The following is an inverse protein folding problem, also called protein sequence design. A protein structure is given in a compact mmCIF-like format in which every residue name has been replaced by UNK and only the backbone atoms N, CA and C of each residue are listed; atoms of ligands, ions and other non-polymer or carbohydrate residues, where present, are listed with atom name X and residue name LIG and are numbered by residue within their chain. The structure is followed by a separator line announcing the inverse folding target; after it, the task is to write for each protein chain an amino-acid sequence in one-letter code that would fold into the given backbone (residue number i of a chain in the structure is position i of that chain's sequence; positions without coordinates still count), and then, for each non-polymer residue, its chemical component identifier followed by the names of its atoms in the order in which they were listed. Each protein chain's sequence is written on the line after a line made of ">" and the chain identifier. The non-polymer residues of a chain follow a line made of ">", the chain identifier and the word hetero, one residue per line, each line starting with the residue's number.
data_IF_266348790632
#
_entry.id   IF_266348790632
#
_cell.length_a   1.000
_cell.length_b   1.000
_cell.length_c   1.000
_cell.angle_alpha   90.00
_cell.angle_beta   90.00
_cell.angle_gamma   90.00
#
_symmetry.space_group_name_H-M   'P 1'
#
loop_
_entity.id
_entity.type
_entity.pdbx_description
1 polymer ?
#
# COMPACT_ATOMS: atom_id res chain seq x y z
N UNK A 1 5.47 44.77 -12.64
CA UNK A 1 6.32 43.89 -12.38
C UNK A 1 5.93 43.02 -13.16
N UNK A 2 6.71 41.97 -13.82
CA UNK A 2 6.25 40.79 -14.09
C UNK A 2 7.06 39.26 -13.30
N UNK A 3 6.24 39.56 -12.70
CA UNK A 3 6.18 37.84 -12.09
C UNK A 3 6.99 36.86 -13.29
N UNK A 4 8.15 36.13 -12.17
CA UNK A 4 8.38 35.28 -13.62
C UNK A 4 7.63 34.03 -13.65
N UNK A 5 7.16 33.45 -15.24
CA UNK A 5 6.30 32.38 -15.11
C UNK A 5 6.57 31.93 -14.56
N UNK A 6 5.65 30.80 -13.86
CA UNK A 6 6.14 29.65 -12.63
C UNK A 6 6.91 28.94 -13.68
N UNK A 7 7.90 28.09 -13.32
CA UNK A 7 8.93 27.19 -13.77
C UNK A 7 8.47 25.96 -13.89
N UNK A 8 8.43 25.02 -15.25
CA UNK A 8 8.34 23.74 -15.08
C UNK A 8 8.36 22.82 -13.91
N UNK A 9 9.74 23.72 -13.59
CA UNK A 9 10.49 22.75 -12.06
C UNK A 9 10.03 22.52 -10.84
N UNK A 10 8.55 23.37 -10.96
CA UNK A 10 7.92 23.85 -9.23
C UNK A 10 7.64 22.51 -9.14
N UNK A 11 7.58 21.49 -9.42
CA UNK A 11 7.10 20.34 -8.80
C UNK A 11 8.06 19.92 -8.06
N UNK A 12 9.31 19.77 -8.48
CA UNK A 12 10.52 19.09 -8.33
C UNK A 12 11.06 19.82 -6.95
N UNK A 13 11.36 21.11 -7.17
CA UNK A 13 11.25 22.04 -6.29
C UNK A 13 10.29 21.91 -5.00
N UNK A 14 9.01 21.85 -5.25
CA UNK A 14 8.42 21.55 -4.07
C UNK A 14 8.66 19.60 -3.65
N UNK A 15 9.00 18.96 -4.40
CA UNK A 15 9.65 17.69 -3.62
C UNK A 15 10.99 17.48 -2.96
N UNK A 16 12.11 18.49 -3.19
CA UNK A 16 13.00 18.52 -2.96
C UNK A 16 13.08 19.44 -1.13
N UNK A 17 11.90 20.40 -1.36
CA UNK A 17 11.39 21.14 0.00
C UNK A 17 11.11 19.75 0.90
N UNK A 18 9.91 18.78 0.40
CA UNK A 18 9.44 18.02 1.01
C UNK A 18 10.30 16.56 1.53
N UNK A 19 11.65 16.81 0.90
CA UNK A 19 12.30 15.81 1.26
C UNK A 19 13.58 16.57 2.17
N UNK A 20 13.76 17.55 2.36
CA UNK A 20 14.56 18.26 2.83
C UNK A 20 14.00 18.66 4.35
N UNK A 21 12.62 18.50 4.46
CA UNK A 21 11.55 18.66 5.54
C UNK A 21 11.38 17.33 6.41
N UNK A 22 11.35 15.87 5.36
CA UNK A 22 11.06 14.88 5.92
C UNK A 22 12.57 14.18 6.83
N UNK A 23 14.03 14.40 6.05
CA UNK A 23 14.67 13.66 6.17
C UNK A 23 15.94 14.52 6.76
N UNK A 24 16.33 14.59 7.74
CA UNK A 24 17.61 15.22 8.38
C UNK A 24 18.85 15.26 7.47
N UNK A 25 19.73 16.37 7.30
CA UNK A 25 20.87 16.33 6.51
C UNK A 25 21.35 14.51 6.07
N UNK A 26 22.12 13.61 7.33
CA UNK A 26 22.51 12.28 7.36
C UNK A 26 21.43 11.71 6.73
N UNK A 27 20.07 11.69 6.55
CA UNK A 27 19.09 11.14 5.91
C UNK A 27 19.40 11.21 4.36
N UNK A 28 19.29 12.47 3.88
CA UNK A 28 19.80 12.90 2.00
C UNK A 28 21.26 12.23 1.88
N UNK A 29 22.00 12.58 2.66
CA UNK A 29 23.20 11.25 1.83
C UNK A 29 22.96 9.88 2.12
N UNK A 30 22.18 9.71 3.17
CA UNK A 30 22.13 8.01 2.71
C UNK A 30 21.22 7.85 1.76
N UNK A 31 20.06 8.43 1.36
CA UNK A 31 19.49 8.36 0.06
C UNK A 31 19.83 8.17 -1.34
N UNK A 32 21.15 9.51 -0.97
CA UNK A 32 21.62 9.22 -2.15
C UNK A 32 22.62 7.92 -2.20
N UNK A 33 23.00 7.49 -1.51
CA UNK A 33 24.14 6.47 -1.18
C UNK A 33 23.09 4.91 -1.57
N UNK A 34 21.84 5.52 -1.32
CA UNK A 34 20.54 4.27 -1.62
C UNK A 34 20.57 4.22 -2.40
N UNK A 35 19.83 5.24 -3.60
CA UNK A 35 20.11 5.67 -5.16
C UNK A 35 21.31 5.00 -5.43
N UNK A 36 22.81 5.57 -5.44
CA UNK A 36 23.54 4.65 -5.82
C UNK A 36 23.54 3.56 -6.03
N UNK A 37 23.49 2.92 -4.60
CA UNK A 37 23.58 1.35 -4.92
C UNK A 37 22.71 0.71 -5.42
N UNK A 38 21.59 1.06 -5.86
CA UNK A 38 20.48 0.82 -6.42
C UNK A 38 20.75 0.93 -8.39
N UNK A 39 21.10 1.49 -8.34
CA UNK A 39 22.02 2.45 -9.52
C UNK A 39 22.87 0.62 -9.57
N UNK A 40 23.65 0.10 -9.20
CA UNK A 40 24.93 -0.42 -8.93
C UNK A 40 24.28 -1.62 -8.88
N UNK A 41 23.16 -2.08 -8.19
CA UNK A 41 22.37 -3.46 -8.19
C UNK A 41 21.72 -3.82 -9.32
N UNK A 42 21.01 -2.88 -9.93
CA UNK A 42 20.04 -3.05 -11.44
C UNK A 42 20.90 -2.97 -12.36
N UNK A 43 22.21 -2.33 -12.61
CA UNK A 43 23.01 -2.72 -13.96
C UNK A 43 23.87 -4.13 -13.45
N UNK A 44 24.52 -4.48 -12.04
CA UNK A 44 24.57 -5.94 -12.32
C UNK A 44 23.82 -6.95 -12.16
N UNK A 45 22.64 -6.50 -11.58
CA UNK A 45 21.16 -7.73 -12.10
C UNK A 45 21.01 -8.02 -13.69
N UNK A 46 21.02 -7.18 -14.21
CA UNK A 46 20.65 -7.03 -15.95
C UNK A 46 22.43 -7.50 -17.08
N UNK A 47 23.33 -7.17 -16.20
CA UNK A 47 24.88 -7.40 -16.86
C UNK A 47 24.77 -8.66 -16.69
N UNK A 48 24.36 -9.77 -15.83
CA UNK A 48 24.11 -10.88 -15.04
C UNK A 48 23.07 -11.80 -16.25
N UNK A 49 22.39 -10.99 -16.30
CA UNK A 49 21.33 -12.19 -16.84
C UNK A 49 20.18 -10.84 -18.08
N UNK A 50 20.22 -11.13 -19.14
CA UNK A 50 19.75 -9.41 -20.07
C UNK A 50 18.13 -10.10 -20.15
N UNK A 51 17.83 -10.87 -19.79
CA UNK A 51 16.52 -11.49 -19.47
C UNK A 51 15.88 -10.77 -18.54
N UNK A 52 16.48 -10.36 -17.18
CA UNK A 52 15.95 -9.26 -16.57
C UNK A 52 15.60 -8.02 -16.86
N UNK A 53 15.71 -7.37 -17.90
CA UNK A 53 15.55 -6.23 -18.62
C UNK A 53 14.09 -5.63 -18.29
N UNK A 54 13.64 -6.52 -19.37
CA UNK A 54 11.96 -6.47 -19.76
C UNK A 54 11.10 -6.48 -18.61
N UNK A 55 11.46 -7.35 -17.31
CA UNK A 55 11.07 -7.23 -16.39
C UNK A 55 11.06 -6.43 -15.22
N UNK A 56 12.04 -5.55 -15.25
CA UNK A 56 12.45 -3.95 -14.35
C UNK A 56 11.88 -3.01 -15.14
N UNK A 57 12.00 -3.37 -16.33
CA UNK A 57 11.11 -2.15 -17.22
C UNK A 57 9.82 -2.37 -17.11
N UNK A 58 8.96 -3.03 -16.99
CA UNK A 58 7.75 -3.66 -16.91
C UNK A 58 7.13 -2.92 -15.32
N UNK A 59 8.16 -3.28 -14.74
CA UNK A 59 8.15 -3.08 -13.14
C UNK A 59 7.80 -1.69 -13.26
N UNK A 60 8.99 -0.73 -13.69
CA UNK A 60 8.87 0.80 -13.74
C UNK A 60 7.92 1.53 -14.41
N UNK A 61 7.62 1.06 -15.44
CA UNK A 61 6.40 1.30 -16.40
C UNK A 61 5.26 1.11 -15.47
N UNK A 62 4.32 0.75 -15.10
CA UNK A 62 3.41 -0.03 -13.86
C UNK A 62 3.38 1.12 -12.60
N UNK A 63 4.93 0.72 -12.26
CA UNK A 63 4.97 2.23 -11.19
C UNK A 63 4.59 3.38 -11.34
N UNK A 64 4.93 4.06 -12.72
CA UNK A 64 5.01 5.30 -12.95
C UNK A 64 3.21 5.38 -13.83
N UNK A 65 2.49 4.12 -14.03
CA UNK A 65 1.82 4.58 -14.44
C UNK A 65 0.93 4.24 -14.09
N UNK A 66 0.96 4.05 -12.19
CA UNK A 66 0.16 3.90 -11.26
C UNK A 66 -0.08 4.64 -10.20
N UNK A 67 1.44 5.62 -10.16
CA UNK A 67 1.45 6.58 -9.46
C UNK A 67 0.47 8.10 -10.59
N UNK A 68 0.68 7.77 -11.31
CA UNK A 68 0.01 9.28 -12.42
C UNK A 68 -1.40 9.28 -12.35
N UNK A 69 -2.20 7.34 -12.24
CA UNK A 69 -3.41 7.14 -12.22
C UNK A 69 -4.14 7.49 -10.52
N UNK A 70 -3.08 7.17 -9.80
CA UNK A 70 -3.53 7.49 -8.37
C UNK A 70 -3.02 8.77 -7.55
N UNK A 71 -2.78 9.98 -8.65
CA UNK A 71 -2.44 11.23 -7.88
C UNK A 71 -3.61 12.03 -7.74
N UNK A 72 -3.48 11.67 -6.45
CA UNK A 72 -4.76 12.87 -5.84
C UNK A 72 -5.08 14.75 -5.88
N UNK A 73 -3.87 14.89 -6.55
CA UNK A 73 -3.74 16.85 -6.74
C UNK A 73 -3.80 16.84 -8.14
N UNK A 74 -4.37 15.81 -8.87
CA UNK A 74 -4.37 16.00 -10.34
C UNK A 74 -5.20 17.42 -10.68
N UNK A 75 -6.39 17.85 -10.29
CA UNK A 75 -7.27 18.93 -10.33
C UNK A 75 -6.62 19.51 -10.15
N UNK A 76 -6.15 19.78 -9.16
CA UNK A 76 -5.58 21.23 -8.19
C UNK A 76 -4.18 21.34 -9.11
N UNK A 77 -3.32 20.50 -9.41
CA UNK A 77 -2.32 20.82 -10.59
C UNK A 77 -2.79 21.34 -11.78
N UNK A 78 -3.64 20.76 -12.53
CA UNK A 78 -4.02 21.36 -13.78
C UNK A 78 -4.80 22.68 -13.76
N UNK A 79 -5.40 23.08 -12.86
CA UNK A 79 -5.75 24.76 -12.32
C UNK A 79 -4.84 25.45 -11.74
N UNK A 80 -3.90 25.32 -11.02
CA UNK A 80 -3.09 26.00 -10.27
C UNK A 80 -1.64 25.97 -10.73
N UNK A 81 -1.35 24.80 -11.46
CA UNK A 81 0.45 24.74 -11.63
C UNK A 81 0.39 25.16 -13.70
N UNK A 82 1.02 26.45 -13.67
CA UNK A 82 1.27 26.43 -15.20
C UNK A 82 1.86 25.38 -15.41
N UNK A 83 1.33 25.09 -16.99
CA UNK A 83 2.46 23.55 -17.43
C UNK A 83 2.14 22.80 -16.69
N UNK A 84 1.25 22.28 -16.01
CA UNK A 84 1.36 20.87 -15.07
C UNK A 84 1.42 19.77 -15.83
N UNK A 85 1.29 19.77 -16.72
CA UNK A 85 1.77 18.23 -17.70
C UNK A 85 3.10 18.52 -18.36
N UNK A 86 3.84 19.77 -18.10
CA UNK A 86 5.57 19.04 -18.50
C UNK A 86 6.23 19.22 -16.73
N UNK A 87 5.50 19.80 -15.85
CA UNK A 87 5.88 19.74 -14.49
C UNK A 87 5.80 18.17 -14.21
N UNK A 88 4.81 17.44 -14.45
CA UNK A 88 4.61 15.89 -14.24
C UNK A 88 5.71 15.44 -14.98
N UNK A 89 5.82 15.49 -16.23
CA UNK A 89 6.77 14.91 -17.01
C UNK A 89 7.79 14.97 -16.37
N UNK A 90 8.10 16.39 -16.08
CA UNK A 90 9.76 16.13 -15.24
C UNK A 90 9.82 15.46 -13.70
N UNK A 91 8.85 15.10 -13.04
CA UNK A 91 9.12 14.47 -11.69
C UNK A 91 8.88 12.90 -12.15
N UNK A 92 8.10 12.71 -13.30
CA UNK A 92 8.39 11.12 -13.36
C UNK A 92 9.62 10.61 -14.29
N UNK A 93 10.19 11.92 -15.03
CA UNK A 93 11.49 11.15 -15.17
C UNK A 93 12.20 11.30 -14.15
N UNK A 94 12.67 12.31 -13.56
CA UNK A 94 13.14 12.28 -12.73
C UNK A 94 13.68 10.99 -11.48
N UNK A 95 11.86 10.64 -11.54
CA UNK A 95 11.51 9.11 -10.59
C UNK A 95 12.33 7.84 -11.35
N UNK A 96 12.04 7.45 -12.80
CA UNK A 96 12.35 6.66 -13.79
C UNK A 96 14.22 6.99 -13.58
N UNK A 97 14.92 7.95 -13.58
CA UNK A 97 16.21 8.06 -14.04
C UNK A 97 17.29 7.19 -13.25
N UNK A 98 16.89 6.34 -12.14
CA UNK A 98 17.68 5.96 -11.05
C UNK A 98 17.96 3.72 -12.31
N UNK A 99 16.27 4.05 -12.45
CA UNK A 99 15.68 2.51 -13.52
C UNK A 99 17.02 2.89 -14.90
N UNK A 100 16.82 4.13 -15.64
CA UNK A 100 17.26 4.55 -16.90
C UNK A 100 18.57 3.95 -17.11
N UNK A 101 19.44 5.06 -15.93
CA UNK A 101 20.70 4.95 -15.43
C UNK A 101 21.50 3.25 -15.51
N UNK A 102 20.74 2.60 -14.63
CA UNK A 102 21.02 1.04 -14.36
C UNK A 102 21.04 0.37 -15.63
N UNK A 103 20.15 0.67 -16.44
CA UNK A 103 20.09 -0.26 -17.94
C UNK A 103 21.03 0.65 -18.81
N UNK A 104 20.77 1.62 -19.14
CA UNK A 104 21.95 2.32 -19.92
C UNK A 104 23.22 1.96 -19.56
N UNK A 105 23.62 2.03 -18.19
CA UNK A 105 25.67 1.02 -17.84
C UNK A 105 25.13 -0.35 -18.26
N UNK A 106 24.21 -0.80 -18.51
CA UNK A 106 24.11 -2.07 -18.19
C UNK A 106 23.88 -3.10 -19.75
N UNK A 107 23.73 -1.79 -20.80
CA UNK A 107 23.98 -1.80 -22.29
C UNK A 107 22.82 -2.36 -22.91
N UNK A 108 21.45 -2.00 -22.43
CA UNK A 108 20.50 -2.82 -22.59
C UNK A 108 19.50 -1.25 -23.71
N UNK A 109 19.79 -1.03 -24.62
CA UNK A 109 19.30 0.36 -25.09
C UNK A 109 17.65 -0.15 -25.52
N UNK A 110 16.87 -1.34 -25.75
CA UNK A 110 15.90 -1.44 -26.53
C UNK A 110 15.19 -1.14 -24.90
N UNK A 111 14.98 -1.88 -23.58
CA UNK A 111 14.51 -1.56 -23.16
C UNK A 111 14.45 -0.23 -22.27
N UNK A 112 15.82 0.45 -22.10
CA UNK A 112 15.99 1.62 -21.80
C UNK A 112 14.88 2.59 -22.35
N UNK A 113 15.41 2.03 -24.09
CA UNK A 113 14.29 3.48 -25.05
C UNK A 113 12.88 3.41 -24.46
N UNK A 114 12.31 2.82 -24.25
CA UNK A 114 10.67 2.42 -23.41
C UNK A 114 10.46 3.46 -22.34
N UNK A 115 11.77 3.52 -21.75
CA UNK A 115 11.74 4.44 -20.54
C UNK A 115 11.42 5.68 -20.87
N UNK A 116 12.60 5.98 -21.62
CA UNK A 116 12.25 7.66 -22.52
C UNK A 116 11.34 7.95 -22.56
N UNK A 117 10.17 6.95 -23.22
CA UNK A 117 8.74 7.87 -23.51
C UNK A 117 7.38 8.13 -22.44
N UNK A 118 8.31 7.32 -21.13
CA UNK A 118 7.59 7.89 -19.98
C UNK A 118 7.12 9.11 -19.35
N UNK A 119 7.88 10.09 -20.01
CA UNK A 119 7.95 11.58 -19.82
C UNK A 119 6.13 12.36 -20.51
N UNK A 120 5.72 11.58 -21.65
CA UNK A 120 4.48 11.20 -22.34
C UNK A 120 3.11 11.16 -21.47
N UNK A 121 3.53 10.32 -20.43
CA UNK A 121 2.08 10.12 -19.26
C UNK A 121 1.30 11.14 -19.14
N UNK A 122 1.92 12.30 -18.56
CA UNK A 122 1.15 12.97 -18.12
C UNK A 122 -0.13 14.08 -19.04
N UNK A 123 0.03 13.71 -20.50
CA UNK A 123 -0.91 13.78 -21.95
C UNK A 123 -2.88 12.63 -21.66
N UNK A 124 -1.63 11.47 -21.20
CA UNK A 124 -2.92 10.71 -21.11
C UNK A 124 -3.96 11.18 -20.13
N UNK A 125 -5.46 10.42 -20.49
CA UNK A 125 -6.21 10.63 -19.61
C UNK A 125 -6.47 9.97 -18.09
N UNK A 126 -6.66 10.44 -17.38
CA UNK A 126 -6.64 9.71 -16.01
C UNK A 126 -7.95 8.99 -15.68
N UNK A 127 -7.85 8.05 -15.36
CA UNK A 127 -9.14 7.33 -15.22
C UNK A 127 -10.15 7.82 -14.11
N UNK A 128 -10.68 8.94 -14.21
CA UNK A 128 -11.72 9.26 -13.48
C UNK A 128 -13.00 7.78 -12.71
N UNK A 129 -12.69 7.85 -11.75
CA UNK A 129 -13.30 6.55 -11.36
C UNK A 129 -14.65 7.57 -10.60
N UNK A 130 -15.48 7.09 -11.54
CA UNK A 130 -16.59 8.24 -11.29
C UNK A 130 -17.82 7.11 -11.36
N UNK A 131 -17.66 6.27 -11.20
CA UNK A 131 -18.74 4.98 -10.74
C UNK A 131 -18.39 4.02 -9.47
N UNK A 132 -19.29 3.71 -8.63
CA UNK A 132 -19.67 2.32 -7.66
C UNK A 132 -18.90 1.30 -8.63
N UNK A 133 -17.48 0.91 -8.04
CA UNK A 133 -16.68 -0.23 -8.51
C UNK A 133 -17.41 -1.42 -8.00
N UNK A 134 -17.37 -2.21 -8.12
CA UNK A 134 -17.70 -3.57 -7.40
C UNK A 134 -19.27 -3.83 -6.45
N UNK A 135 -19.93 -3.16 -7.05
CA UNK A 135 -21.41 -3.01 -6.62
C UNK A 135 -21.79 -4.06 -6.18
N UNK A 136 -21.65 -5.67 -6.61
CA UNK A 136 -22.14 -6.79 -6.37
C UNK A 136 -21.42 -7.59 -4.87
N UNK A 137 -19.87 -7.67 -5.27
CA UNK A 137 -19.40 -7.79 -3.98
C UNK A 137 -19.28 -6.76 -2.87
N UNK A 138 -19.30 -6.32 -2.89
CA UNK A 138 -19.55 -5.33 -1.91
C UNK A 138 -21.02 -5.35 -0.82
N UNK A 139 -21.55 -5.69 -1.99
CA UNK A 139 -23.35 -5.71 -0.73
C UNK A 139 -23.06 -6.80 -0.34
N UNK A 140 -22.08 -7.71 -0.31
CA UNK A 140 -21.77 -9.39 0.62
C UNK A 140 -20.92 -8.95 1.94
N UNK A 141 -20.49 -7.63 1.87
CA UNK A 141 -19.51 -7.25 3.15
C UNK A 141 -20.66 -6.76 4.18
N UNK A 142 -20.19 -7.09 5.02
CA UNK A 142 -21.20 -6.11 6.57
C UNK A 142 -20.75 -4.81 6.09
N UNK A 143 -22.09 -4.28 6.65
CA UNK A 143 -21.94 -2.74 6.96
C UNK A 143 -21.12 -1.91 7.55
N UNK A 144 -20.65 -2.32 8.74
CA UNK A 144 -20.03 -2.23 10.16
C UNK A 144 -18.48 -2.05 9.50
N UNK A 145 -18.08 -3.04 8.30
CA UNK A 145 -16.67 -3.38 7.78
C UNK A 145 -16.61 -2.43 6.33
N UNK A 146 -16.92 -1.03 6.74
CA UNK A 146 -16.85 -0.13 5.79
C UNK A 146 -15.35 0.13 5.19
N UNK A 147 -14.22 -0.41 5.59
CA UNK A 147 -12.92 -0.17 5.47
C UNK A 147 -12.89 -1.44 4.55
N UNK A 148 -12.99 -2.70 4.43
CA UNK A 148 -13.07 -3.46 3.71
C UNK A 148 -14.09 -3.31 1.98
N UNK A 149 -14.98 -2.42 2.13
CA UNK A 149 -15.89 -2.07 1.28
C UNK A 149 -15.21 -0.67 0.55
N UNK A 150 -14.66 0.24 1.45
CA UNK A 150 -14.11 0.72 0.34
C UNK A 150 -12.76 0.55 -0.35
N UNK A 151 -12.14 -0.21 0.20
CA UNK A 151 -10.72 -1.43 0.25
C UNK A 151 -11.11 -1.89 -1.68
N UNK A 152 -12.11 -2.40 -1.73
CA UNK A 152 -12.55 -3.22 -2.28
C UNK A 152 -12.83 -2.34 -4.00
N UNK A 153 -13.58 -0.95 -3.37
CA UNK A 153 -14.11 -0.06 -4.08
C UNK A 153 -12.84 0.82 -4.57
N UNK A 154 -11.94 0.95 -3.72
CA UNK A 154 -10.47 1.68 -4.28
C UNK A 154 -9.24 0.69 -5.36
N UNK A 155 -9.88 -0.36 -4.81
CA UNK A 155 -8.43 -1.06 -5.64
C UNK A 155 -9.04 -2.32 -6.77
N UNK A 156 -10.76 -2.21 -6.71
CA UNK A 156 -11.18 -3.00 -7.72
C UNK A 156 -10.42 -2.94 -9.46
N UNK A 157 -10.24 -3.30 -10.51
CA UNK A 157 -9.99 -4.78 -10.39
C UNK A 157 -9.14 -5.61 -9.76
N UNK A 158 -7.81 -4.26 -9.25
CA UNK A 158 -6.53 -5.20 -8.88
C UNK A 158 -7.07 -6.48 -8.15
N UNK A 159 -7.43 -5.85 -6.37
CA UNK A 159 -7.29 -6.79 -5.81
C UNK A 159 -7.78 -7.98 -6.01
N UNK A 160 -8.96 -8.18 -6.62
CA UNK A 160 -9.42 -9.48 -7.34
C UNK A 160 -8.76 -9.95 -8.30
N UNK A 161 -7.77 -8.84 -9.21
CA UNK A 161 -6.75 -10.05 -10.12
C UNK A 161 -5.84 -10.24 -9.08
N UNK A 162 -5.23 -10.27 -8.40
CA UNK A 162 -4.26 -10.55 -7.62
C UNK A 162 -5.12 -11.95 -6.73
N UNK A 163 -6.40 -11.92 -5.97
CA UNK A 163 -6.32 -13.31 -5.66
C UNK A 163 -6.79 -14.24 -6.70
N UNK A 164 -6.67 -13.85 -7.61
CA UNK A 164 -7.07 -15.04 -8.67
C UNK A 164 -6.06 -15.36 -9.30
N UNK A 165 -4.94 -14.69 -9.21
CA UNK A 165 -3.67 -15.21 -9.55
C UNK A 165 -2.88 -15.79 -8.36
N UNK A 166 -3.64 -15.68 -7.14
CA UNK A 166 -2.83 -16.52 -5.95
C UNK A 166 -3.58 -18.02 -5.88
N UNK A 167 -4.80 -17.83 -6.59
CA UNK A 167 -5.44 -19.32 -6.63
C UNK A 167 -5.00 -19.95 -8.27
N UNK A 168 -4.63 -19.21 -9.37
CA UNK A 168 -4.34 -19.68 -10.61
C UNK A 168 -2.55 -20.27 -10.01
N UNK A 169 -2.09 -19.30 -9.37
CA UNK A 169 -0.44 -19.71 -9.37
C UNK A 169 -0.50 -20.43 -7.90
N UNK A 170 -1.32 -21.22 -7.40
CA UNK A 170 -1.07 -22.13 -6.30
C UNK A 170 -0.45 -23.33 -6.18
N UNK A 171 -0.13 -23.99 -7.38
CA UNK A 171 0.98 -25.02 -7.50
C UNK A 171 2.33 -24.51 -7.04
N UNK A 172 2.70 -23.07 -7.59
CA UNK A 172 3.88 -22.89 -6.75
C UNK A 172 3.79 -22.62 -5.52
N UNK A 173 5.60 -22.81 -4.60
CA UNK A 173 5.63 -22.65 -3.52
C UNK A 173 5.29 -21.28 -2.82
N UNK A 174 5.93 -19.88 -3.28
CA UNK A 174 6.13 -19.28 -2.91
C UNK A 174 4.81 -17.60 -3.35
N UNK A 175 4.87 -17.92 -4.50
CA UNK A 175 3.96 -16.81 -5.31
C UNK A 175 2.56 -17.20 -4.26
N UNK A 176 2.14 -18.06 -4.42
CA UNK A 176 0.63 -17.53 -3.68
C UNK A 176 0.53 -16.94 -2.71
N UNK A 177 1.65 -16.95 -1.53
CA UNK A 177 1.89 -16.35 -0.26
C UNK A 177 2.20 -14.89 -0.75
N UNK A 178 2.98 -14.82 -1.29
CA UNK A 178 3.45 -13.33 -1.69
C UNK A 178 2.39 -12.64 -2.20
N UNK A 179 1.27 -13.24 -2.76
CA UNK A 179 0.23 -12.26 -3.27
C UNK A 179 -0.82 -12.25 -2.35
N UNK A 180 -1.07 -12.89 -1.26
CA UNK A 180 -2.15 -12.88 0.07
C UNK A 180 -1.32 -11.92 0.69
N UNK A 181 -0.12 -11.76 0.91
CA UNK A 181 0.51 -10.77 1.55
C UNK A 181 0.55 -9.14 1.29
N UNK A 182 0.31 -9.50 0.05
CA UNK A 182 0.22 -8.17 -0.65
C UNK A 182 -1.33 -7.53 -0.72
N UNK A 183 -2.13 -8.61 -0.79
CA UNK A 183 -3.50 -8.13 0.25
C UNK A 183 -4.14 -7.73 0.96
N UNK A 184 -3.01 -8.76 2.27
CA UNK A 184 -3.27 -8.20 3.36
C UNK A 184 -2.30 -7.06 4.17
N UNK A 185 -1.25 -6.75 2.93
CA UNK A 185 -0.99 -5.28 3.61
C UNK A 185 -2.02 -3.83 2.82
N UNK A 186 -2.78 -4.20 1.95
CA UNK A 186 -3.79 -3.42 1.00
C UNK A 186 -4.81 -3.32 2.40
N UNK A 187 -5.43 -4.37 3.12
CA UNK A 187 -6.38 -4.68 4.05
C UNK A 187 -5.53 -3.78 5.19
N UNK A 188 -4.27 -4.19 5.99
CA UNK A 188 -3.98 -2.86 6.80
C UNK A 188 -3.81 -1.18 6.69
N UNK A 189 -3.29 -1.12 4.99
CA UNK A 189 -3.41 0.16 4.72
C UNK A 189 -4.97 0.91 4.57
N UNK A 190 -6.02 -0.16 4.17
CA UNK A 190 -7.13 0.44 4.15
C UNK A 190 -7.92 0.89 5.84
N UNK A 191 -7.53 0.50 6.85
CA UNK A 191 -7.13 0.77 8.09
C UNK A 191 -6.76 2.11 8.99
N UNK A 192 -6.03 2.74 7.93
CA UNK A 192 -5.36 3.96 8.51
C UNK A 192 -6.61 5.01 8.57
N UNK A 193 -7.81 5.23 7.88
CA UNK A 193 -8.66 5.88 8.00
C UNK A 193 -9.71 5.93 8.92
N UNK A 194 -9.51 6.81 9.69
CA UNK A 194 -10.26 7.00 10.72
C UNK A 194 -11.83 7.49 10.59
N UNK A 195 -12.96 6.89 11.18
CA UNK A 195 -14.36 6.99 10.52
C UNK A 195 -14.69 8.67 11.71
N UNK A 196 -15.74 9.20 11.01
CA UNK A 196 -16.31 10.14 11.87
C UNK A 196 -17.13 9.79 13.40
N UNK A 197 -16.93 10.20 14.40
CA UNK A 197 -17.06 9.86 15.89
C UNK A 197 -18.99 9.38 15.68
N UNK A 198 -19.93 10.46 14.75
CA UNK A 198 -21.13 9.94 14.88
C UNK A 198 -21.24 8.54 13.95
N UNK A 199 -20.26 8.08 12.90
CA UNK A 199 -20.18 6.98 12.61
C UNK A 199 -19.59 5.79 13.59
N UNK A 200 -19.06 5.83 14.17
CA UNK A 200 -18.38 5.14 15.81
C UNK A 200 -20.11 4.73 16.63
N UNK A 201 -20.35 5.93 16.88
CA UNK A 201 -21.45 6.11 18.11
C UNK A 201 -22.80 5.36 17.59
N UNK A 202 -22.85 5.17 16.02
CA UNK A 202 -23.95 5.22 15.12
C UNK A 202 -23.82 3.22 15.03
N UNK A 203 -22.61 2.82 15.26
CA UNK A 203 -21.98 1.72 14.99
C UNK A 203 -21.97 0.38 15.94
N UNK A 204 -21.62 1.21 16.63
CA UNK A 204 -22.03 0.20 18.32
C UNK A 204 -21.95 0.93 19.44
N UNK A 205 -22.77 -0.36 20.35
CA UNK A 205 -23.00 0.90 22.15
C UNK A 205 -22.12 0.98 22.72
N UNK A 206 -21.22 0.71 22.80
CA UNK A 206 -19.97 0.49 23.48
C UNK A 206 -18.67 0.30 23.11
N UNK A 207 -17.30 0.40 23.41
CA UNK A 207 -16.03 0.23 23.08
C UNK A 207 -15.77 -1.09 22.76
N UNK A 208 -16.19 -2.07 23.82
CA UNK A 208 -15.88 -3.27 23.62
C UNK A 208 -16.66 -3.97 22.57
N UNK A 209 -17.58 -3.57 22.27
CA UNK A 209 -18.95 -4.00 21.49
C UNK A 209 -18.52 -3.99 19.97
N UNK A 210 -17.67 -2.02 19.94
CA UNK A 210 -17.05 -2.25 18.41
C UNK A 210 -15.94 -2.54 18.28
N UNK A 211 -15.02 -3.06 18.86
CA UNK A 211 -13.62 -3.52 18.87
C UNK A 211 -13.82 -5.21 18.71
N UNK A 212 -14.84 -5.34 19.52
CA UNK A 212 -15.10 -7.16 18.76
C UNK A 212 -15.83 -7.47 17.36
N UNK A 213 -16.72 -6.33 17.05
CA UNK A 213 -17.29 -6.33 15.58
C UNK A 213 -16.14 -6.37 14.24
N UNK A 214 -15.27 -5.34 14.82
CA UNK A 214 -13.78 -4.99 13.84
C UNK A 214 -13.15 -6.06 13.70
N UNK A 215 -12.27 -6.50 15.10
CA UNK A 215 -11.89 -7.13 14.99
C UNK A 215 -11.78 -8.87 14.31
N UNK A 216 -13.06 -9.33 14.85
CA UNK A 216 -13.70 -10.61 14.70
C UNK A 216 -14.09 -10.34 13.10
N UNK A 217 -14.74 -9.68 12.47
CA UNK A 217 -15.35 -9.23 11.63
C UNK A 217 -14.14 -8.79 10.61
N UNK A 218 -12.92 -8.44 10.76
CA UNK A 218 -11.70 -8.25 9.56
C UNK A 218 -11.26 -9.83 9.90
N UNK A 219 -10.96 -10.53 10.76
CA UNK A 219 -10.26 -11.94 10.70
C UNK A 219 -11.31 -12.42 9.93
N UNK A 220 -13.00 -12.51 10.04
CA UNK A 220 -13.74 -13.34 9.04
C UNK A 220 -13.44 -12.76 7.59
N UNK A 221 -13.41 -11.56 7.39
CA UNK A 221 -13.18 -11.44 5.99
C UNK A 221 -11.98 -11.83 5.60
N UNK A 222 -10.93 -12.04 6.12
CA UNK A 222 -9.70 -12.50 6.03
C UNK A 222 -9.55 -14.01 5.78
N UNK A 223 -10.31 -14.61 6.51
CA UNK A 223 -9.78 -16.33 6.66
C UNK A 223 -10.62 -16.51 5.04
N UNK A 224 -11.91 -15.64 4.98
CA UNK A 224 -12.75 -16.00 3.62
C UNK A 224 -11.88 -15.68 2.39
N UNK A 225 -10.76 -15.23 2.61
CA UNK A 225 -10.24 -14.72 1.37
C UNK A 225 -8.92 -15.44 1.34
N UNK A 226 -7.91 -16.09 2.26
CA UNK A 226 -7.18 -16.27 2.24
C UNK A 226 -6.99 -18.07 1.81
N UNK A 227 -8.10 -18.53 2.58
CA UNK A 227 -8.77 -20.32 2.93
C UNK A 227 -8.82 -20.64 1.99
N UNK A 228 -9.02 -20.43 0.53
CA UNK A 228 -8.89 -21.14 -0.87
C UNK A 228 -7.70 -21.04 -1.24
N UNK A 229 -6.91 -20.29 -0.88
CA UNK A 229 -5.66 -20.64 -1.57
C UNK A 229 -4.57 -21.01 -1.24
N UNK A 230 -5.04 -21.02 0.82
CA UNK A 230 -4.12 -21.67 1.32
C UNK A 230 -4.16 -23.30 1.35
N UNK A 231 -5.43 -23.66 1.11
CA UNK A 231 -5.97 -25.00 1.03
C UNK A 231 -5.65 -25.39 -0.56
N UNK A 232 -5.60 -24.78 -1.47
CA UNK A 232 -4.99 -24.95 -2.86
C UNK A 232 -3.28 -25.14 -2.64
N UNK A 233 -2.84 -24.30 -1.99
CA UNK A 233 -1.49 -24.52 -1.38
C UNK A 233 -0.75 -25.42 -1.25
N UNK A 234 -1.76 -26.08 -0.31
CA UNK A 234 -0.92 -27.35 1.19
C UNK A 234 -1.65 -28.74 -0.22
N UNK A 235 -2.65 -28.53 -1.18
CA UNK A 235 -3.21 -29.73 -2.11
C UNK A 235 -1.81 -29.78 -2.86
N UNK A 236 -1.28 -28.57 -3.47
CA UNK A 236 0.18 -29.23 -4.39
C UNK A 236 1.43 -29.26 -3.61
N UNK A 237 1.11 -28.60 -2.21
CA UNK A 237 2.77 -28.60 -1.76
C UNK A 237 2.59 -29.54 -0.54
N UNK A 238 1.81 -30.76 0.08
CA UNK A 238 1.90 -31.06 1.20
C UNK A 238 2.50 -31.21 2.25
N UNK A 239 3.64 -31.26 2.06
CA UNK A 239 4.99 -30.91 3.27
C UNK A 239 5.19 -29.88 4.02
N UNK A 240 4.38 -28.37 3.11
CA UNK A 240 4.50 -27.39 3.91
C UNK A 240 2.70 -26.66 4.19
N UNK A 241 2.30 -27.62 4.75
CA UNK A 241 1.12 -27.54 5.18
C UNK A 241 1.05 -26.63 6.82
N UNK A 242 2.16 -26.92 7.27
CA UNK A 242 2.66 -25.94 8.98
C UNK A 242 2.90 -24.99 8.14
N UNK A 243 3.44 -24.51 7.04
CA UNK A 243 4.37 -22.94 6.55
C UNK A 243 3.08 -22.08 6.08
N UNK A 244 2.21 -22.88 5.41
CA UNK A 244 0.95 -22.58 5.20
C UNK A 244 0.11 -21.95 6.00
N UNK A 245 0.27 -22.79 7.12
CA UNK A 245 -1.05 -22.31 8.59
C UNK A 245 -0.38 -21.71 9.52
N UNK A 246 0.86 -21.64 9.66
CA UNK A 246 1.24 -20.57 9.92
C UNK A 246 1.85 -18.96 9.78
N UNK A 247 1.74 -19.05 8.51
CA UNK A 247 1.98 -17.72 7.76
C UNK A 247 0.48 -16.94 7.50
N UNK A 248 -0.55 -17.98 7.06
CA UNK A 248 -2.24 -17.28 7.31
C UNK A 248 -2.94 -16.76 8.63
N UNK A 249 -2.33 -17.40 9.65
CA UNK A 249 -2.53 -16.62 11.22
C UNK A 249 -1.69 -15.50 11.24
N UNK A 250 -0.46 -15.75 10.37
CA UNK A 250 0.13 -14.10 10.45
C UNK A 250 -0.66 -13.24 10.13
N UNK A 251 -1.27 -13.30 8.89
CA UNK A 251 -1.99 -12.80 8.36
C UNK A 251 -3.37 -11.97 8.71
N UNK A 252 -3.80 -13.01 9.38
CA UNK A 252 -4.81 -13.03 10.67
C UNK A 252 -4.89 -12.37 11.79
N UNK A 253 -3.75 -12.42 12.20
CA UNK A 253 -2.69 -11.26 13.59
C UNK A 253 -2.28 -9.95 13.25
N UNK A 254 -1.69 -9.91 11.78
CA UNK A 254 -1.84 -8.67 11.30
C UNK A 254 -2.69 -7.92 11.01
N UNK A 255 -3.64 -8.47 10.44
CA UNK A 255 -5.10 -7.78 10.05
C UNK A 255 -5.71 -7.12 11.56
N UNK A 256 -5.91 -8.24 12.42
CA UNK A 256 -6.48 -8.06 14.10
C UNK A 256 -5.22 -7.16 14.36
N UNK A 257 -4.24 -6.58 14.47
CA UNK A 257 -3.64 -5.36 14.82
C UNK A 257 -3.62 -4.30 14.07
N UNK A 258 -3.88 -4.59 12.94
CA UNK A 258 -3.83 -3.14 12.60
C UNK A 258 -5.01 -2.25 12.54
N UNK A 259 -6.08 -3.04 13.23
CA UNK A 259 -7.16 -2.67 13.61
C UNK A 259 -7.51 -2.74 15.01
N UNK A 260 -6.68 -2.57 15.87
CA UNK A 260 -6.58 -2.56 17.43
C UNK A 260 -5.74 -1.27 17.28
N UNK A 261 -4.66 -0.97 16.09
CA UNK A 261 -3.61 0.11 16.67
C UNK A 261 -4.26 1.34 15.96
N UNK A 262 -5.28 1.09 15.00
CA UNK A 262 -6.31 2.11 13.98
C UNK A 262 -6.72 3.10 15.79
N UNK A 263 -7.16 1.47 16.39
CA UNK A 263 -8.79 2.14 17.73
C UNK A 263 -7.80 2.84 18.78
N UNK A 264 -6.84 2.52 18.78
CA UNK A 264 -5.50 3.06 20.07
C UNK A 264 -5.12 4.01 19.61
N UNK A 265 -4.82 5.04 18.20
CA UNK A 265 -4.80 5.45 18.07
C UNK A 265 -5.45 6.29 17.77
N UNK A 266 -6.74 6.74 17.19
CA UNK A 266 -8.08 7.25 17.16
C UNK A 266 -8.15 8.29 17.40
N UNK A 267 -8.46 9.18 15.89
CA UNK A 267 -8.92 10.69 15.95
C UNK A 267 -9.78 10.50 14.86
N UNK A 268 -11.29 11.29 15.29
CA UNK A 268 -11.86 11.62 14.25
C UNK A 268 -11.77 12.25 12.95
N UNK A 269 -12.13 11.67 12.01
CA UNK A 269 -11.85 12.20 11.08
C UNK A 269 -10.67 12.84 10.17
N UNK A 270 -9.63 11.94 11.05
CA UNK A 270 -7.80 11.63 11.14
C UNK A 270 -7.30 10.85 9.81
N UNK A 271 -6.68 10.88 9.20
CA UNK A 271 -5.73 9.47 8.85
C UNK A 271 -4.32 9.40 9.39
N UNK A 272 -4.34 8.09 10.38
CA UNK A 272 -3.30 7.55 11.29
C UNK A 272 -1.89 7.57 10.47
N UNK A 273 -0.96 8.88 9.67
CA UNK A 273 0.25 8.53 8.82
C UNK A 273 1.34 7.92 9.46
N UNK A 274 1.47 8.18 10.95
CA UNK A 274 2.64 7.67 11.93
C UNK A 274 2.18 6.21 12.24
N UNK A 275 1.34 5.62 12.33
CA UNK A 275 1.31 4.21 12.81
C UNK A 275 1.88 3.21 11.33
N UNK A 276 2.45 3.46 10.14
CA UNK A 276 2.91 3.22 9.14
C UNK A 276 4.25 2.28 9.38
N UNK A 277 4.93 3.12 10.49
CA UNK A 277 6.09 2.19 10.80
C UNK A 277 5.82 0.83 11.57
N UNK A 278 4.69 1.15 12.23
CA UNK A 278 4.50 -0.47 13.35
C UNK A 278 3.94 -1.18 12.53
N UNK A 279 2.86 -0.78 11.84
CA UNK A 279 2.36 -2.10 10.96
C UNK A 279 3.12 -2.75 9.95
N UNK A 280 3.97 -1.65 9.51
CA UNK A 280 5.02 -2.38 8.87
C UNK A 280 6.14 -3.21 9.27
N UNK A 281 6.18 -3.05 10.31
CA UNK A 281 7.71 -3.79 11.31
C UNK A 281 6.78 -5.11 11.68
N UNK A 282 5.14 -4.86 12.14
CA UNK A 282 4.46 -6.57 12.24
C UNK A 282 4.49 -6.79 10.85
N UNK A 283 4.08 -6.55 9.92
CA UNK A 283 4.03 -7.00 8.25
C UNK A 283 4.98 -8.20 8.02
N UNK A 284 6.36 -7.50 8.59
CA UNK A 284 7.63 -8.69 8.54
C UNK A 284 7.47 -9.38 9.09
N UNK A 285 7.38 -9.44 10.59
CA UNK A 285 7.30 -10.63 11.32
C UNK A 285 6.28 -11.45 11.29
N UNK A 286 5.17 -10.62 10.81
CA UNK A 286 4.01 -12.07 10.43
C UNK A 286 3.93 -12.51 9.27
N UNK A 287 4.51 -12.26 8.18
CA UNK A 287 4.96 -13.15 6.95
C UNK A 287 6.08 -14.09 7.48
N UNK A 288 6.65 -13.91 8.24
CA UNK A 288 7.72 -14.93 8.73
C UNK A 288 7.09 -16.19 9.31
N UNK A 289 6.67 -17.35 9.60
CA UNK A 289 5.97 -18.09 10.00
C UNK A 289 6.93 -18.15 11.39
N UNK A 290 7.91 -18.44 11.78
CA UNK A 290 8.74 -18.42 12.88
C UNK A 290 8.43 -16.99 14.18
N UNK A 291 8.26 -16.01 13.17
CA UNK A 291 8.58 -14.74 14.18
C UNK A 291 6.90 -14.10 14.63
N UNK A 292 6.01 -15.27 14.25
CA UNK A 292 4.32 -14.90 14.72
C UNK A 292 4.51 -14.40 15.80
N UNK A 293 5.03 -14.60 17.16
CA UNK A 293 4.92 -14.59 18.24
C UNK A 293 5.15 -12.33 18.51
N UNK A 294 5.64 -11.82 17.57
CA UNK A 294 6.19 -10.37 17.73
C UNK A 294 4.92 -10.02 17.35
N UNK A 295 3.82 -10.17 16.55
CA UNK A 295 2.89 -9.23 15.82
C UNK A 295 1.81 -9.80 16.92
N UNK A 296 1.89 -10.91 17.71
CA UNK A 296 0.97 -11.26 18.99
C UNK A 296 1.09 -10.71 19.98
N UNK A 297 2.44 -10.31 20.55
CA UNK A 297 2.70 -9.78 21.90
C UNK A 297 2.16 -8.06 21.52
N UNK A 298 2.52 -7.96 19.89
CA UNK A 298 2.19 -6.10 19.87
C UNK A 298 0.35 -6.28 19.92
N UNK A 299 -0.50 -7.19 18.90
CA UNK A 299 -1.72 -7.05 19.20
C UNK A 299 -1.91 -7.09 20.44
N UNK A 300 -2.07 -8.09 21.48
CA UNK A 300 -2.22 -8.19 22.69
C UNK A 300 -2.20 -6.67 23.94
N UNK A 301 -0.77 -6.15 23.44
CA UNK A 301 -0.48 -5.17 24.25
C UNK A 301 -1.40 -3.76 23.60
N UNK A 302 -2.13 -3.81 22.27
CA UNK A 302 -2.42 -2.55 21.89
C UNK A 302 -4.23 -2.39 22.33
N UNK A 303 -4.70 -4.08 22.95
CA UNK A 303 -5.95 -4.15 23.47
C UNK A 303 -6.71 -3.16 24.25
N UNK A 304 -5.71 -2.97 24.96
CA UNK A 304 -5.89 -2.26 26.24
C UNK A 304 -6.33 -0.61 26.12
N UNK A 305 -5.05 -0.12 24.88
CA UNK A 305 -4.61 1.00 24.44
C UNK A 305 -6.29 1.49 23.63
N UNK A 306 -6.00 0.58 22.90
CA UNK A 306 -7.65 0.60 22.11
C UNK A 306 -9.30 0.83 23.06
N UNK A 307 -9.19 0.36 23.64
CA UNK A 307 -10.65 0.30 24.26
C UNK A 307 -10.28 1.29 25.69
N UNK A 308 -9.25 1.52 26.25
CA UNK A 308 -8.92 3.19 26.90
C UNK A 308 -9.02 4.39 26.27
N UNK A 309 -8.65 4.17 24.73
CA UNK A 309 -8.97 5.90 24.12
C UNK A 309 -10.17 6.03 23.65
N UNK A 310 -11.26 4.59 22.69
CA UNK A 310 -12.45 4.83 22.41
C UNK A 310 -13.52 4.73 23.54
N UNK A 311 -13.08 4.46 24.71
CA UNK A 311 -14.10 5.34 26.09
C UNK A 311 -14.38 6.25 26.07
N UNK A 312 -13.11 7.15 26.25
CA UNK A 312 -13.23 8.56 25.91
C UNK A 312 -14.24 9.22 24.91
N UNK A 313 -14.22 8.81 23.93
CA UNK A 313 -15.66 8.98 22.66
C UNK A 313 -16.59 8.74 23.22
N UNK A 314 -16.76 6.97 23.22
CA UNK A 314 -18.10 6.97 23.79
C UNK A 314 -18.77 7.84 25.23
N UNK A 315 -18.21 8.22 26.36
CA UNK A 315 -18.36 8.68 27.63
C UNK A 315 -18.13 10.09 27.82
N UNK A 316 -17.65 10.81 26.94
CA UNK A 316 -17.76 11.95 26.20
C UNK A 316 -18.91 12.75 26.22
N UNK A 317 -20.05 12.32 26.38
CA UNK A 317 -21.49 12.83 26.71
C UNK A 317 -21.70 13.45 27.93
N UNK A 318 -21.02 13.55 28.60
CA UNK A 318 -21.36 14.47 30.34
C UNK A 318 -20.16 15.40 30.47
N UNK A 319 -19.66 16.25 29.66
CA UNK A 319 -18.85 17.40 29.33
C UNK A 319 -19.81 18.43 28.56
#
# INVERSE_FOLDING_TARGET
>A
MNAPAPSALVLLRLRWLQLRRALPTYGIVLLALAVVGAVWLLHKVVHQDAMNAPYIVVGAVLMVWGLHQRRADHHFLRRHVPQARVAMALEYSALILPVLLGLLFAGEWTSSSVLLVMPVLPWSPVALASGVRAARLRKRIPTQLFEWKSLLQSTHPWNLLLWLAALAFCWLPVLPMFLLGAIALMVTGAQEQCEPRAMLLATAPDARALLRSKVFGSIRMMVLLELPVLIGATIFQPDWWWLHGLFGLGLLVLVAYAVLLKYANYLPNERLSANGANVAVAAVFAILPGLLVVPLIMLLSEVRNARENLNTYFHAHHR
#
